data_IF_630045848967
#
_entry.id   IF_630045848967
#
_cell.length_a   1.000
_cell.length_b   1.000
_cell.length_c   1.000
_cell.angle_alpha   90.00
_cell.angle_beta   90.00
_cell.angle_gamma   90.00
#
_symmetry.space_group_name_H-M   'P 1'
#
loop_
_entity.id
_entity.type
_entity.pdbx_description
1 polymer ?
#
# COMPACT_ATOMS: atom_id res chain seq x y z
N UNK A 1 67.61 63.14 12.87
CA UNK A 1 68.30 61.91 13.62
C UNK A 1 67.41 60.54 13.17
N UNK A 2 67.94 59.48 12.52
CA UNK A 2 67.76 58.21 12.29
C UNK A 2 66.12 57.96 12.28
N UNK A 3 65.73 56.75 11.62
CA UNK A 3 65.65 55.65 11.11
C UNK A 3 64.59 54.99 11.79
N UNK A 4 64.00 54.07 11.58
CA UNK A 4 63.51 53.40 10.62
C UNK A 4 62.31 52.11 10.65
N UNK A 5 61.70 52.02 9.94
CA UNK A 5 61.08 50.07 9.76
C UNK A 5 60.44 49.70 10.72
N UNK A 6 59.22 49.21 10.29
CA UNK A 6 58.18 47.71 10.27
C UNK A 6 56.87 48.15 10.07
N UNK A 7 56.68 47.21 8.92
CA UNK A 7 55.15 46.66 8.62
C UNK A 7 54.52 45.86 9.38
N UNK A 8 52.88 46.19 8.95
CA UNK A 8 52.31 45.30 9.97
C UNK A 8 50.63 45.48 9.61
N UNK A 9 50.49 44.20 8.62
CA UNK A 9 49.11 43.71 7.80
C UNK A 9 47.80 44.39 8.34
N UNK A 10 47.24 44.21 7.21
CA UNK A 10 45.66 43.62 7.53
C UNK A 10 45.57 43.36 5.78
N UNK A 11 44.71 42.90 5.70
CA UNK A 11 44.26 41.82 4.09
C UNK A 11 43.04 42.42 4.22
N UNK A 12 43.12 42.36 2.44
CA UNK A 12 41.95 42.60 1.67
C UNK A 12 41.29 41.30 1.80
N UNK A 13 39.94 41.23 1.71
CA UNK A 13 39.12 40.44 1.10
C UNK A 13 39.31 40.90 -0.21
N UNK A 14 38.58 39.69 -1.20
CA UNK A 14 37.78 38.85 -1.67
C UNK A 14 37.55 37.49 -2.14
N UNK A 15 36.89 36.52 -1.80
CA UNK A 15 36.36 35.17 -2.10
C UNK A 15 35.50 34.86 -1.62
N UNK A 16 34.13 35.42 -1.86
CA UNK A 16 32.74 34.80 -2.43
C UNK A 16 32.88 33.74 -2.93
N UNK A 17 33.22 32.74 -2.58
CA UNK A 17 33.57 31.30 -3.42
C UNK A 17 31.20 31.27 -3.11
N UNK A 18 31.00 31.73 -4.50
CA UNK A 18 29.41 31.25 -5.09
C UNK A 18 29.99 29.39 -5.27
N UNK A 19 29.13 28.75 -4.70
CA UNK A 19 28.92 27.52 -4.73
C UNK A 19 28.26 27.31 -6.42
N UNK A 20 28.90 27.74 -7.20
CA UNK A 20 28.05 26.95 -8.58
C UNK A 20 27.82 25.36 -8.27
N UNK A 21 25.85 25.65 -8.46
CA UNK A 21 25.45 24.58 -8.20
C UNK A 21 25.90 24.06 -9.77
N UNK A 22 26.23 22.59 -9.62
CA UNK A 22 26.29 21.91 -11.17
C UNK A 22 24.99 21.84 -11.98
N UNK A 23 24.92 22.16 -13.28
CA UNK A 23 23.91 22.47 -13.95
C UNK A 23 23.73 20.97 -14.53
N UNK A 24 24.17 19.66 -14.26
CA UNK A 24 24.27 18.68 -14.64
C UNK A 24 23.79 17.57 -13.42
N UNK A 25 23.80 17.63 -12.26
CA UNK A 25 23.13 17.01 -11.42
C UNK A 25 21.64 16.12 -11.84
N UNK A 26 21.80 15.13 -12.27
CA UNK A 26 20.65 14.59 -12.89
C UNK A 26 19.89 14.40 -11.97
N UNK A 27 18.23 15.17 -11.94
CA UNK A 27 17.37 14.85 -11.28
C UNK A 27 16.66 14.02 -10.70
N UNK A 28 16.82 13.31 -10.00
CA UNK A 28 16.63 11.84 -9.53
C UNK A 28 14.92 12.01 -10.00
N UNK A 29 14.59 11.34 -10.63
CA UNK A 29 13.02 11.43 -11.04
C UNK A 29 12.27 9.97 -10.83
N UNK A 30 12.66 8.88 -10.10
CA UNK A 30 12.32 8.10 -9.55
C UNK A 30 12.17 8.21 -7.86
N UNK A 31 10.94 7.38 -7.50
CA UNK A 31 10.89 7.46 -6.07
C UNK A 31 11.89 6.65 -5.43
N UNK A 32 12.76 5.61 -5.81
CA UNK A 32 13.68 5.00 -5.32
C UNK A 32 14.49 5.66 -4.27
N UNK A 33 15.60 6.97 -4.96
CA UNK A 33 16.30 7.38 -4.13
C UNK A 33 15.57 8.59 -2.58
N UNK A 34 14.39 8.86 -2.84
CA UNK A 34 13.19 9.39 -1.48
C UNK A 34 13.13 8.23 -1.04
N UNK A 35 12.58 7.07 -1.14
CA UNK A 35 12.51 6.52 -0.56
C UNK A 35 13.35 5.47 0.42
N UNK A 36 14.52 5.24 -0.45
CA UNK A 36 16.14 4.90 0.37
C UNK A 36 16.40 6.02 1.62
N UNK A 37 16.68 7.29 1.20
CA UNK A 37 16.59 8.65 2.44
C UNK A 37 15.64 8.16 3.31
N UNK A 38 14.50 7.87 3.32
CA UNK A 38 13.42 7.98 4.15
C UNK A 38 13.94 6.94 5.30
N UNK A 39 14.04 5.55 4.37
CA UNK A 39 14.48 4.19 5.37
C UNK A 39 15.45 4.49 5.90
N UNK A 40 16.69 5.16 5.47
CA UNK A 40 17.87 5.95 6.20
C UNK A 40 17.62 6.75 7.59
N UNK A 41 16.54 7.48 7.47
CA UNK A 41 16.49 8.31 8.12
C UNK A 41 15.99 7.69 10.19
N UNK A 42 16.69 8.62 10.83
CA UNK A 42 16.37 8.80 12.16
C UNK A 42 14.64 8.37 12.54
N UNK A 43 13.69 8.38 11.51
CA UNK A 43 12.56 8.35 11.52
C UNK A 43 11.86 6.86 11.76
N UNK A 44 13.05 6.00 11.25
CA UNK A 44 13.34 4.72 11.02
C UNK A 44 13.34 3.94 12.37
N UNK A 45 13.43 4.27 13.16
CA UNK A 45 13.84 3.69 14.68
C UNK A 45 12.61 3.24 15.69
N UNK A 46 11.56 2.48 15.23
CA UNK A 46 10.48 1.62 15.50
C UNK A 46 10.92 0.63 16.23
N UNK A 47 10.38 -0.28 17.23
CA UNK A 47 10.51 -1.29 17.57
C UNK A 47 11.04 -2.42 16.20
N UNK A 48 10.18 -2.31 15.73
CA UNK A 48 10.49 -3.03 14.26
C UNK A 48 10.73 -2.20 12.84
N UNK A 49 11.38 -1.45 12.42
CA UNK A 49 12.06 -0.16 11.41
C UNK A 49 11.40 -1.48 10.52
N UNK A 50 10.78 -0.02 9.68
CA UNK A 50 10.46 -0.27 8.23
C UNK A 50 11.69 -0.93 7.44
N UNK A 51 11.29 -1.86 6.59
CA UNK A 51 12.56 -2.45 5.32
C UNK A 51 11.77 -3.30 4.21
N UNK A 52 12.38 -3.16 2.64
CA UNK A 52 11.51 -3.90 1.84
C UNK A 52 11.63 -5.39 2.05
N UNK A 53 11.17 -6.14 2.23
CA UNK A 53 10.50 -7.96 2.27
C UNK A 53 11.30 -8.14 0.84
N UNK A 54 13.12 -8.75 1.33
CA UNK A 54 13.33 -9.78 0.64
C UNK A 54 12.86 -10.80 0.44
N UNK A 55 11.90 -11.49 -0.61
CA UNK A 55 11.20 -13.16 -0.42
C UNK A 55 12.75 -13.84 -0.14
N UNK A 56 12.82 -14.76 0.75
CA UNK A 56 13.37 -15.95 1.00
C UNK A 56 13.82 -16.92 -0.46
N UNK A 57 15.18 -16.35 -0.72
CA UNK A 57 15.75 -16.97 -1.85
C UNK A 57 15.61 -18.31 -2.01
N UNK A 58 14.98 -19.00 -2.81
CA UNK A 58 15.93 -20.50 -2.94
C UNK A 58 16.77 -20.79 -3.56
N UNK A 59 17.91 -21.01 -2.36
CA UNK A 59 18.80 -21.28 -2.64
C UNK A 59 19.70 -21.25 -3.88
N UNK A 60 20.25 -20.89 -4.56
CA UNK A 60 21.71 -20.81 -5.10
C UNK A 60 21.81 -20.36 -6.19
N UNK A 61 22.10 -18.64 -6.25
CA UNK A 61 23.22 -17.75 -6.37
C UNK A 61 23.27 -16.74 -5.90
N UNK A 62 24.89 -16.23 -5.96
CA UNK A 62 25.27 -14.84 -5.79
C UNK A 62 24.79 -14.01 -6.39
N UNK A 63 23.53 -13.61 -5.79
CA UNK A 63 23.10 -12.15 -6.49
C UNK A 63 23.96 -11.05 -5.52
N UNK A 64 25.56 -10.83 -6.28
CA UNK A 64 25.81 -9.52 -5.69
C UNK A 64 24.67 -8.26 -6.55
N UNK A 65 24.61 -7.44 -5.37
CA UNK A 65 23.57 -6.42 -5.79
C UNK A 65 23.42 -6.34 -7.41
N UNK A 66 23.57 -6.65 -8.36
CA UNK A 66 23.44 -6.48 -9.84
C UNK A 66 22.77 -5.01 -10.10
N UNK A 67 23.40 -4.05 -10.02
CA UNK A 67 22.72 -3.04 -11.15
C UNK A 67 21.97 -3.03 -12.25
N UNK A 68 20.83 -4.25 -12.14
CA UNK A 68 19.97 -4.28 -12.92
C UNK A 68 19.13 -2.87 -12.96
N UNK A 69 19.10 -1.61 -14.10
CA UNK A 69 18.16 -0.84 -14.58
C UNK A 69 16.87 -1.48 -14.05
N UNK A 70 16.40 -1.77 -13.00
CA UNK A 70 15.07 -1.87 -12.42
C UNK A 70 14.27 -0.28 -12.81
N UNK A 71 13.29 -0.35 -13.88
CA UNK A 71 12.88 0.96 -14.66
C UNK A 71 11.56 1.43 -12.90
N UNK A 72 12.42 1.93 -11.86
CA UNK A 72 11.52 2.20 -10.55
C UNK A 72 10.49 3.39 -11.26
N UNK A 73 9.45 3.17 -10.67
CA UNK A 73 8.29 4.26 -11.35
C UNK A 73 8.85 5.95 -11.16
N UNK A 74 8.91 6.20 -12.54
CA UNK A 74 9.18 7.66 -12.92
C UNK A 74 8.10 8.54 -12.39
N UNK A 75 8.30 9.73 -11.34
CA UNK A 75 7.89 10.84 -10.82
C UNK A 75 7.49 12.08 -12.04
N UNK A 76 5.99 11.97 -11.93
CA UNK A 76 5.42 12.96 -13.35
C UNK A 76 5.43 14.69 -13.36
N UNK A 77 6.12 15.27 -13.89
CA UNK A 77 6.36 16.88 -13.66
C UNK A 77 5.34 17.43 -13.22
N UNK A 78 4.46 16.94 -14.65
CA UNK A 78 3.35 18.10 -14.90
C UNK A 78 2.16 17.34 -14.42
N UNK A 79 1.99 16.54 -13.50
CA UNK A 79 0.88 15.51 -13.10
C UNK A 79 0.99 15.01 -11.79
N UNK A 80 0.30 14.94 -10.95
CA UNK A 80 -0.03 14.09 -9.63
C UNK A 80 0.43 13.14 -9.42
N UNK A 81 1.18 12.37 -8.77
CA UNK A 81 1.54 11.26 -8.07
C UNK A 81 1.30 10.76 -6.99
N UNK A 82 0.91 9.75 -7.29
CA UNK A 82 0.10 8.92 -6.02
C UNK A 82 0.56 8.19 -5.83
N UNK A 83 1.39 7.60 -4.13
CA UNK A 83 1.67 6.26 -3.63
C UNK A 83 0.63 6.05 -2.65
N UNK A 84 0.33 4.66 -3.11
CA UNK A 84 -0.78 3.90 -2.53
C UNK A 84 -0.27 3.32 -1.61
N UNK A 85 -0.98 3.52 -0.16
CA UNK A 85 -1.06 2.50 0.76
C UNK A 85 -1.78 1.18 0.80
N UNK A 86 -2.07 -0.05 0.45
CA UNK A 86 -2.71 -1.13 0.48
C UNK A 86 -2.53 -1.90 1.30
N UNK A 87 -3.18 -1.83 2.70
CA UNK A 87 -3.18 -2.38 3.71
C UNK A 87 -4.47 -3.39 3.95
N UNK A 88 -3.99 -4.30 4.94
CA UNK A 88 -5.00 -5.61 5.29
C UNK A 88 -3.97 -6.55 6.21
N UNK A 89 -5.27 -7.72 6.41
CA UNK A 89 -5.05 -8.79 7.51
C UNK A 89 -4.96 -9.62 6.52
N UNK A 90 -4.89 -9.92 4.90
CA UNK A 90 -4.29 -10.69 4.00
C UNK A 90 -4.17 -12.37 4.68
N UNK A 91 -4.82 -12.49 5.65
CA UNK A 91 -4.76 -14.28 6.23
C UNK A 91 -5.93 -14.85 5.51
N UNK A 92 -5.85 -15.75 4.37
CA UNK A 92 -4.76 -15.59 3.58
C UNK A 92 -5.05 -14.37 2.99
N UNK A 93 -3.50 -14.06 1.82
CA UNK A 93 -4.30 -13.32 0.63
C UNK A 93 -5.26 -14.54 -0.15
N UNK A 94 -5.47 -13.50 -1.08
CA UNK A 94 -6.45 -14.20 -1.84
C UNK A 94 -6.86 -13.87 -3.52
N UNK A 95 -7.64 -14.48 -3.84
CA UNK A 95 -7.92 -13.88 -5.75
C UNK A 95 -8.07 -12.80 -5.62
N UNK A 96 -9.40 -12.32 -4.70
CA UNK A 96 -9.45 -10.88 -4.86
C UNK A 96 -8.89 -9.89 -4.59
N UNK A 97 -7.70 -10.26 -3.30
CA UNK A 97 -6.89 -9.06 -3.48
C UNK A 97 -5.84 -8.73 -4.84
N UNK A 98 -5.23 -9.82 -5.50
CA UNK A 98 -4.42 -9.84 -6.43
C UNK A 98 -5.28 -9.60 -7.75
N UNK A 99 -6.46 -9.53 -7.50
CA UNK A 99 -7.16 -8.66 -8.80
C UNK A 99 -7.39 -6.88 -8.59
N UNK A 100 -7.72 -6.88 -7.05
CA UNK A 100 -7.05 -5.81 -6.24
C UNK A 100 -6.07 -5.17 -7.60
N UNK A 101 -4.79 -5.59 -7.20
CA UNK A 101 -3.42 -5.08 -7.88
C UNK A 101 -3.34 -5.26 -8.88
N UNK A 102 -3.45 -6.20 -9.56
CA UNK A 102 -3.53 -6.09 -11.37
C UNK A 102 -5.11 -5.26 -11.53
N UNK A 103 -5.99 -4.39 -11.22
CA UNK A 103 -6.93 -3.78 -11.52
C UNK A 103 -6.11 -2.53 -11.59
N UNK A 104 -5.08 -2.60 -10.20
CA UNK A 104 -4.30 -0.46 -10.33
C UNK A 104 -3.23 -0.79 -11.59
N UNK A 105 -2.83 -1.75 -11.24
CA UNK A 105 -1.83 -1.78 -12.78
C UNK A 105 -2.06 -2.11 -13.78
N UNK A 106 -2.91 -2.41 -14.81
CA UNK A 106 -3.51 -2.17 -15.94
C UNK A 106 -4.01 -0.78 -16.11
N UNK A 107 -4.46 -0.29 -14.87
CA UNK A 107 -4.64 1.33 -15.23
C UNK A 107 -4.48 2.02 -14.72
N UNK A 108 -3.00 2.13 -14.07
CA UNK A 108 -2.11 2.91 -13.37
C UNK A 108 -2.20 4.53 -13.82
N UNK A 109 -1.95 4.28 -15.15
CA UNK A 109 -1.81 6.17 -15.82
C UNK A 109 -3.07 6.77 -15.95
N UNK A 110 -4.57 6.01 -15.78
CA UNK A 110 -5.91 6.41 -15.83
C UNK A 110 -6.28 6.94 -14.02
N UNK A 111 -5.54 5.96 -13.13
CA UNK A 111 -5.77 6.37 -12.08
C UNK A 111 -4.98 7.12 -11.19
N UNK A 112 -3.67 7.64 -11.97
CA UNK A 112 -2.46 8.40 -11.75
C UNK A 112 -1.51 7.95 -10.21
N UNK A 113 -1.17 6.34 -10.53
CA UNK A 113 -0.90 5.58 -9.26
C UNK A 113 0.66 5.55 -9.60
N UNK A 114 1.35 5.99 -9.25
CA UNK A 114 2.80 5.70 -9.18
C UNK A 114 3.46 4.73 -8.62
N UNK A 115 3.21 4.36 -6.93
CA UNK A 115 3.35 3.20 -7.08
C UNK A 115 2.89 2.90 -5.83
N UNK A 116 2.23 1.63 -5.14
CA UNK A 116 1.59 0.80 -4.46
C UNK A 116 2.46 0.04 -3.72
N UNK A 117 2.26 0.46 -2.15
CA UNK A 117 2.67 -0.35 -1.01
C UNK A 117 1.92 -0.94 -0.40
N UNK A 118 2.43 -2.20 -0.29
CA UNK A 118 1.25 -3.34 0.41
C UNK A 118 1.50 -3.60 1.52
N UNK A 119 0.72 -3.27 2.63
CA UNK A 119 0.92 -3.82 4.50
C UNK A 119 0.51 -4.72 4.74
N UNK A 120 1.41 -5.10 5.90
CA UNK A 120 0.22 -6.72 6.23
C UNK A 120 0.28 -6.02 7.55
N UNK A 121 -0.96 -6.84 8.16
CA UNK A 121 -1.46 -6.20 9.65
C UNK A 121 -0.19 -7.43 10.50
N UNK A 122 0.38 -6.96 11.57
CA UNK A 122 0.85 -7.98 12.45
C UNK A 122 0.05 -8.41 13.18
N UNK A 123 0.47 -9.96 13.36
CA UNK A 123 -0.36 -11.08 14.40
C UNK A 123 -1.19 -10.54 15.03
N UNK A 124 -1.19 -9.86 15.93
CA UNK A 124 -2.09 -9.39 17.42
C UNK A 124 -2.56 -8.59 17.02
N UNK A 125 -2.58 -7.60 15.48
CA UNK A 125 -3.59 -6.58 15.01
C UNK A 125 -4.95 -8.19 14.33
N UNK A 126 -4.29 -9.05 14.08
CA UNK A 126 -5.12 -10.17 13.20
C UNK A 126 -5.87 -10.78 14.15
N UNK A 127 -5.46 -10.87 15.49
CA UNK A 127 -5.93 -11.88 16.57
C UNK A 127 -6.74 -10.74 16.88
N UNK A 128 -6.69 -9.44 17.19
CA UNK A 128 -7.80 -8.35 17.94
C UNK A 128 -9.07 -8.45 17.25
N UNK A 129 -9.09 -8.84 15.86
CA UNK A 129 -10.29 -8.49 14.80
C UNK A 129 -11.43 -9.94 15.01
N UNK A 130 -11.66 -10.50 16.12
CA UNK A 130 -12.31 -11.74 16.50
C UNK A 130 -12.94 -11.99 15.45
N UNK A 131 -12.50 -12.92 14.47
CA UNK A 131 -13.66 -13.09 13.13
C UNK A 131 -13.73 -14.61 13.35
N UNK A 132 -14.89 -14.76 12.85
CA UNK A 132 -15.69 -16.31 12.85
C UNK A 132 -14.85 -17.26 12.17
N UNK A 133 -14.40 -18.33 11.82
CA UNK A 133 -12.94 -19.14 12.07
C UNK A 133 -11.88 -18.53 11.81
N UNK A 134 -11.71 -17.58 12.39
CA UNK A 134 -10.25 -16.79 12.25
C UNK A 134 -9.54 -17.60 13.27
N UNK A 135 -9.35 -18.43 13.89
CA UNK A 135 -8.32 -19.31 14.84
C UNK A 135 -7.28 -19.77 14.21
N UNK A 136 -6.99 -19.73 13.17
CA UNK A 136 -5.82 -19.49 11.94
C UNK A 136 -5.23 -18.27 11.78
N UNK A 137 -3.84 -17.94 12.42
CA UNK A 137 -3.00 -16.39 11.50
C UNK A 137 -2.11 -16.93 11.37
N UNK A 138 -2.04 -17.05 10.07
CA UNK A 138 -0.33 -16.78 9.15
C UNK A 138 0.35 -15.91 9.96
N UNK A 139 1.11 -16.61 10.33
CA UNK A 139 3.04 -15.32 10.07
C UNK A 139 2.82 -13.79 9.31
N UNK A 140 2.86 -12.62 9.92
CA UNK A 140 3.14 -11.86 8.94
C UNK A 140 4.44 -12.18 7.54
N UNK A 141 5.19 -13.02 7.78
CA UNK A 141 6.28 -13.24 6.80
C UNK A 141 5.81 -13.96 5.58
N UNK A 142 4.87 -15.23 6.51
CA UNK A 142 3.88 -15.83 5.40
C UNK A 142 3.43 -15.35 4.56
N UNK A 143 2.56 -14.10 4.81
CA UNK A 143 1.46 -13.44 4.20
C UNK A 143 2.09 -12.75 3.75
N UNK A 144 3.31 -12.24 3.57
CA UNK A 144 4.33 -11.40 2.36
C UNK A 144 4.71 -12.55 1.03
N UNK A 145 5.43 -13.66 1.85
CA UNK A 145 5.77 -14.76 0.88
C UNK A 145 4.96 -15.13 -0.36
N UNK A 146 3.87 -15.33 0.44
CA UNK A 146 2.19 -15.59 -0.31
C UNK A 146 2.29 -14.91 -1.58
N UNK A 147 2.27 -13.29 -1.14
CA UNK A 147 2.34 -12.78 -2.40
C UNK A 147 3.20 -12.46 -2.80
N UNK A 148 4.77 -12.54 -2.71
CA UNK A 148 5.69 -12.77 -3.42
C UNK A 148 5.94 -13.42 -4.11
N UNK A 149 5.58 -14.82 -3.92
CA UNK A 149 5.44 -16.31 -5.02
C UNK A 149 4.42 -16.24 -6.07
N UNK A 150 3.32 -15.34 -6.16
CA UNK A 150 2.66 -14.87 -7.15
C UNK A 150 3.90 -14.41 -8.47
N UNK A 151 3.85 -15.10 -9.68
CA UNK A 151 4.85 -14.19 -10.60
C UNK A 151 4.35 -12.98 -11.24
N UNK A 152 3.08 -12.67 -11.24
CA UNK A 152 2.58 -11.78 -11.58
C UNK A 152 2.81 -10.68 -10.53
N UNK A 153 3.22 -10.84 -9.35
CA UNK A 153 3.55 -9.82 -8.46
C UNK A 153 4.59 -9.43 -8.39
N UNK A 154 6.03 -10.63 -8.02
CA UNK A 154 7.36 -10.31 -8.41
C UNK A 154 7.35 -9.64 -9.07
N UNK A 155 7.05 -10.08 -10.84
CA UNK A 155 7.41 -8.73 -11.44
C UNK A 155 7.27 -7.15 -11.84
N UNK A 156 5.61 -7.37 -10.65
CA UNK A 156 5.69 -5.89 -10.76
C UNK A 156 6.21 -5.38 -9.32
N UNK A 157 6.98 -6.14 -8.14
CA UNK A 157 8.09 -5.93 -6.99
C UNK A 157 9.17 -5.55 -7.70
N UNK A 158 9.79 -6.20 -8.88
CA UNK A 158 10.79 -6.41 -9.55
C UNK A 158 10.78 -4.81 -10.25
N UNK A 159 9.69 -4.49 -10.79
CA UNK A 159 9.63 -3.11 -11.24
C UNK A 159 9.66 -1.87 -10.60
N UNK A 160 9.87 -2.35 -8.97
CA UNK A 160 9.50 -1.11 -8.38
C UNK A 160 8.07 -0.25 -8.07
N UNK A 161 7.14 -0.84 -8.82
CA UNK A 161 5.68 -0.02 -8.52
C UNK A 161 4.65 -0.69 -7.87
N UNK A 162 5.42 -1.99 -7.38
CA UNK A 162 5.05 -2.76 -6.24
C UNK A 162 6.25 -2.52 -5.15
N UNK A 163 5.71 -2.75 -3.84
CA UNK A 163 6.52 -2.95 -2.68
C UNK A 163 5.61 -3.51 -1.91
N UNK A 164 6.54 -4.84 -0.93
CA UNK A 164 5.91 -5.02 0.11
C UNK A 164 7.00 -4.74 1.57
N UNK A 165 6.55 -3.58 2.17
CA UNK A 165 6.96 -3.03 3.25
C UNK A 165 6.58 -3.94 4.36
N UNK A 166 7.59 -4.46 5.41
CA UNK A 166 7.64 -4.76 6.35
C UNK A 166 7.92 -3.73 7.63
N UNK A 167 7.48 -4.40 8.83
CA UNK A 167 7.18 -3.13 9.84
C UNK A 167 6.17 -3.47 10.73
N UNK A 168 5.67 -2.27 11.55
CA UNK A 168 4.66 -1.84 11.61
C UNK A 168 4.19 -0.63 11.08
N UNK A 169 2.82 -0.21 11.57
CA UNK A 169 1.82 0.41 10.68
C UNK A 169 2.37 1.58 10.93
N UNK A 170 2.49 1.89 11.99
CA UNK A 170 3.14 3.38 12.39
C UNK A 170 4.08 3.92 11.94
N UNK A 171 5.48 3.32 12.04
CA UNK A 171 7.02 3.18 11.52
C UNK A 171 6.96 3.65 9.59
N UNK A 172 5.76 3.11 9.12
CA UNK A 172 5.25 2.51 7.58
C UNK A 172 4.75 4.16 7.60
N UNK A 173 3.50 4.57 7.83
CA UNK A 173 3.41 5.61 7.34
C UNK A 173 4.16 6.99 7.69
N UNK A 174 4.87 6.89 8.69
CA UNK A 174 6.12 8.09 8.69
C UNK A 174 7.14 8.22 7.71
N UNK A 175 7.78 6.03 7.58
CA UNK A 175 8.48 6.68 6.05
C UNK A 175 8.05 6.90 5.14
N UNK A 176 6.49 6.32 4.22
CA UNK A 176 6.16 6.72 3.46
C UNK A 176 5.84 8.44 3.28
N UNK A 177 5.54 8.64 4.41
CA UNK A 177 4.87 10.79 4.67
C UNK A 177 6.48 10.92 4.44
N UNK A 178 7.90 10.85 4.96
CA UNK A 178 8.90 11.13 4.66
C UNK A 178 9.32 11.22 3.06
N UNK A 179 8.54 9.65 2.52
CA UNK A 179 8.90 9.61 1.26
C UNK A 179 8.32 10.59 0.42
N UNK A 180 6.98 11.18 0.36
CA UNK A 180 6.35 11.85 0.05
C UNK A 180 7.08 13.70 0.24
N UNK A 181 7.42 13.90 1.03
CA UNK A 181 7.68 15.12 1.86
C UNK A 181 9.15 15.53 1.41
N UNK A 182 10.20 14.51 0.95
CA UNK A 182 11.33 14.32 -0.33
C UNK A 182 10.87 14.69 -1.34
N UNK A 183 10.01 13.97 -2.13
CA UNK A 183 9.66 14.31 -3.29
C UNK A 183 8.89 15.71 -3.46
N UNK A 184 8.29 16.10 -3.26
CA UNK A 184 7.42 17.19 -2.92
C UNK A 184 8.27 18.53 -2.81
N UNK A 185 9.78 18.08 -2.13
CA UNK A 185 10.57 19.04 -1.84
C UNK A 185 11.68 19.22 -2.95
N UNK A 186 11.70 18.27 -3.52
CA UNK A 186 12.25 17.82 -5.21
C UNK A 186 11.30 18.71 -6.40
N UNK A 187 10.03 19.14 -5.89
CA UNK A 187 9.18 20.13 -6.95
C UNK A 187 7.99 19.37 -7.54
N UNK A 188 8.39 17.62 -7.00
CA UNK A 188 6.81 16.85 -7.73
C UNK A 188 5.48 17.08 -7.20
N UNK A 189 4.70 17.14 -7.47
CA UNK A 189 3.39 16.97 -6.98
C UNK A 189 3.18 15.67 -6.70
N UNK A 190 2.72 15.23 -5.38
CA UNK A 190 2.62 13.83 -4.94
C UNK A 190 1.89 13.85 -3.34
N UNK A 191 1.04 12.90 -3.21
CA UNK A 191 -0.03 12.66 -2.55
C UNK A 191 0.07 10.86 -1.87
N UNK A 192 0.49 10.25 -0.44
CA UNK A 192 0.00 9.65 0.26
C UNK A 192 -1.47 9.59 0.22
N UNK A 193 -1.76 8.59 -0.47
CA UNK A 193 -3.10 7.88 -0.22
C UNK A 193 -3.51 6.43 0.31
N UNK A 194 -4.39 6.50 0.77
CA UNK A 194 -4.98 4.98 1.66
C UNK A 194 -5.89 4.13 0.48
N UNK A 195 -5.69 3.19 0.23
CA UNK A 195 -6.70 2.50 -0.30
C UNK A 195 -7.50 1.60 0.37
N UNK A 196 -8.96 1.75 0.45
CA UNK A 196 -9.69 1.28 1.71
C UNK A 196 -10.39 0.33 0.67
N UNK A 197 -10.74 -1.20 1.39
CA UNK A 197 -11.92 -1.94 0.88
C UNK A 197 -13.22 -1.52 0.86
N UNK A 198 -14.03 -1.41 0.01
CA UNK A 198 -15.20 -1.00 0.49
C UNK A 198 -16.49 -1.19 0.98
N UNK A 199 -16.03 -2.11 2.34
CA UNK A 199 -16.25 -2.78 3.32
C UNK A 199 -16.29 -1.99 4.65
N UNK A 200 -15.04 -0.85 4.35
CA UNK A 200 -14.54 0.18 5.34
C UNK A 200 -15.62 0.89 5.67
N UNK A 201 -16.60 1.65 4.44
CA UNK A 201 -17.46 2.69 4.95
C UNK A 201 -18.77 2.27 4.48
N UNK A 202 -20.02 2.68 5.24
CA UNK A 202 -20.94 2.15 5.03
C UNK A 202 -22.48 3.74 5.41
N UNK A 203 -23.61 3.73 5.07
CA UNK A 203 -24.33 4.40 4.89
C UNK A 203 -24.92 4.18 5.95
N UNK A 204 -25.24 2.94 6.93
CA UNK A 204 -25.60 2.84 7.81
C UNK A 204 -25.03 3.07 9.44
N UNK A 205 -23.57 3.81 9.26
CA UNK A 205 -22.77 4.64 10.11
C UNK A 205 -23.69 5.40 10.83
N UNK A 206 -23.31 5.28 12.56
CA UNK A 206 -24.15 6.61 12.94
C UNK A 206 -23.44 8.02 13.07
N UNK A 207 -23.84 9.18 12.71
CA UNK A 207 -23.26 10.31 11.78
C UNK A 207 -21.84 10.70 13.03
N UNK A 208 -22.00 10.60 13.79
CA UNK A 208 -21.06 10.63 15.16
C UNK A 208 -19.87 10.16 15.03
N UNK A 209 -19.78 8.89 14.87
CA UNK A 209 -18.73 7.84 14.48
C UNK A 209 -18.13 8.21 13.52
N UNK A 210 -16.39 8.15 13.20
CA UNK A 210 -16.13 7.82 12.21
C UNK A 210 -16.32 7.03 10.77
N UNK A 211 -16.41 7.30 9.66
CA UNK A 211 -16.57 6.81 8.48
C UNK A 211 -15.39 6.03 8.31
N UNK A 212 -15.78 4.92 9.20
CA UNK A 212 -14.78 3.60 8.69
C UNK A 212 -13.38 4.01 9.75
N UNK A 213 -12.29 2.67 9.72
CA UNK A 213 -11.13 2.86 10.54
C UNK A 213 -10.03 3.83 10.08
N UNK A 214 -10.82 5.37 9.71
CA UNK A 214 -9.88 6.26 8.70
C UNK A 214 -8.30 6.46 9.89
N UNK A 215 -9.62 7.06 11.47
CA UNK A 215 -7.81 7.26 12.15
C UNK A 215 -6.97 6.56 12.52
N UNK A 216 -7.10 5.06 12.56
CA UNK A 216 -6.36 3.88 12.56
C UNK A 216 -4.99 4.25 11.76
N UNK A 217 -5.53 4.61 10.50
CA UNK A 217 -4.64 4.81 8.96
C UNK A 217 -3.14 6.42 9.09
N UNK A 218 -3.69 6.80 10.30
CA UNK A 218 -2.68 7.60 10.51
C UNK A 218 -2.80 8.86 9.42
N UNK A 219 -1.78 9.97 9.14
CA UNK A 219 -1.87 11.00 8.37
C UNK A 219 -1.67 10.70 7.02
N UNK A 220 -2.26 9.91 6.47
CA UNK A 220 -2.72 10.09 4.75
C UNK A 220 -3.50 11.10 4.09
N UNK A 221 -2.51 12.07 3.20
CA UNK A 221 -3.24 13.09 2.42
C UNK A 221 -4.68 12.82 2.30
N UNK A 222 -5.39 11.61 1.58
CA UNK A 222 -6.69 11.19 1.23
C UNK A 222 -6.89 9.58 0.84
N UNK A 223 -8.11 9.19 1.75
CA UNK A 223 -8.23 7.81 0.86
C UNK A 223 -8.67 7.34 -0.62
N UNK A 224 -9.06 6.46 -1.10
CA UNK A 224 -9.22 6.14 -2.52
C UNK A 224 -10.41 5.06 -2.14
N UNK A 225 -11.40 4.30 -2.67
CA UNK A 225 -12.22 3.48 -2.59
C UNK A 225 -12.96 3.48 -4.04
N UNK A 226 -12.66 1.85 -4.37
CA UNK A 226 -12.97 1.74 -5.76
C UNK A 226 -14.24 0.62 -5.67
N UNK A 227 -15.14 0.33 -6.48
CA UNK A 227 -16.37 -0.38 -6.57
C UNK A 227 -16.18 -1.53 -7.32
N UNK A 228 -15.29 -1.68 -8.04
CA UNK A 228 -14.84 -2.36 -9.50
C UNK A 228 -14.67 -3.65 -8.85
N UNK A 229 -13.94 -3.94 -7.77
CA UNK A 229 -13.50 -5.23 -7.25
C UNK A 229 -14.63 -5.61 -6.21
N UNK A 230 -14.86 -5.00 -5.42
CA UNK A 230 -16.17 -5.69 -4.17
C UNK A 230 -16.55 -4.30 -3.94
N UNK A 231 -18.05 -4.43 -3.75
CA UNK A 231 -19.72 -3.88 -3.87
C UNK A 231 -19.43 -2.74 -2.94
N UNK A 232 -20.04 -1.58 -2.49
CA UNK A 232 -20.03 -0.78 -1.77
C UNK A 232 -21.74 -0.87 -1.34
N UNK A 233 -21.61 -0.11 -0.41
CA UNK A 233 -23.30 -0.20 -0.39
C UNK A 233 -24.01 0.96 -0.35
N UNK A 234 -23.43 1.86 -0.79
CA UNK A 234 -23.40 3.38 -0.80
C UNK A 234 -23.54 3.83 -2.42
N UNK A 235 -23.61 2.80 -3.24
CA UNK A 235 -23.61 2.77 -4.53
C UNK A 235 -24.10 1.43 -5.17
N UNK A 236 -24.83 1.68 -6.04
CA UNK A 236 -25.90 0.64 -6.62
C UNK A 236 -24.95 1.08 -8.48
N UNK A 237 -25.15 0.18 -8.93
CA UNK A 237 -24.07 0.28 -10.37
C UNK A 237 -25.40 0.20 -11.33
N UNK A 238 -26.26 -0.28 -10.72
CA UNK A 238 -28.00 -0.77 -12.13
C UNK A 238 -28.89 0.16 -11.43
N UNK A 239 -28.69 1.22 -10.73
CA UNK A 239 -29.71 1.97 -10.07
C UNK A 239 -29.37 4.00 -9.89
N UNK A 240 -28.17 3.55 -9.78
CA UNK A 240 -27.82 4.75 -9.57
C UNK A 240 -26.74 5.56 -10.20
N UNK A 241 -26.67 6.82 -10.52
CA UNK A 241 -25.88 7.47 -10.92
C UNK A 241 -24.79 8.66 -10.08
N UNK A 242 -25.18 8.71 -8.88
CA UNK A 242 -24.59 9.45 -7.92
C UNK A 242 -24.79 8.77 -6.74
N UNK A 243 -23.29 8.64 -5.66
CA UNK A 243 -23.46 7.74 -4.77
C UNK A 243 -23.88 8.38 -3.49
N UNK A 244 -24.80 7.63 -2.73
CA UNK A 244 -25.48 8.05 -1.32
C UNK A 244 -24.38 8.74 -0.56
N UNK A 245 -24.65 9.50 -0.14
CA UNK A 245 -24.08 10.16 1.20
C UNK A 245 -23.47 9.55 2.18
N UNK A 246 -22.57 9.70 2.82
CA UNK A 246 -21.88 8.48 3.69
C UNK A 246 -22.22 9.89 5.38
N UNK A 247 -22.77 8.83 6.16
CA UNK A 247 -22.71 9.73 7.88
C UNK A 247 -21.78 10.36 7.99
N UNK A 248 -21.33 11.38 8.95
CA UNK A 248 -20.15 12.44 9.41
C UNK A 248 -19.34 12.41 7.87
N UNK A 249 -20.16 12.48 6.87
CA UNK A 249 -18.79 13.24 5.31
C UNK A 249 -19.75 14.72 5.16
N UNK A 250 -19.21 15.40 4.13
CA UNK A 250 -19.99 16.31 3.23
C UNK A 250 -21.17 15.28 1.90
N UNK A 251 -21.61 15.91 0.99
CA UNK A 251 -22.29 15.28 0.46
C UNK A 251 -21.27 15.20 -0.44
N UNK A 252 -21.38 13.98 -1.68
CA UNK A 252 -20.41 13.44 -2.72
C UNK A 252 -20.21 14.83 -3.84
N UNK A 253 -19.10 15.44 -4.62
CA UNK A 253 -18.83 16.29 -5.68
C UNK A 253 -18.00 15.50 -6.93
N UNK A 254 -18.74 15.88 -8.07
CA UNK A 254 -18.08 14.94 -9.14
C UNK A 254 -16.86 15.56 -9.31
N UNK A 255 -15.55 15.12 -9.26
CA UNK A 255 -14.86 15.36 -9.69
C UNK A 255 -14.50 16.02 -11.55
N UNK A 256 -14.93 16.60 -11.66
CA UNK A 256 -14.36 17.65 -13.06
C UNK A 256 -12.88 18.07 -12.97
N UNK A 257 -12.17 16.99 -12.72
CA UNK A 257 -10.55 17.71 -13.25
C UNK A 257 -10.39 18.29 -14.37
N UNK A 258 -9.89 19.36 -14.41
CA UNK A 258 -10.04 20.03 -15.74
C UNK A 258 -8.97 19.08 -16.95
N UNK A 259 -8.37 18.64 -17.16
CA UNK A 259 -7.40 17.88 -17.67
C UNK A 259 -8.53 16.37 -17.97
N UNK A 260 -9.39 16.35 -18.00
CA UNK A 260 -9.99 15.06 -18.10
C UNK A 260 -10.61 14.76 -19.40
N UNK A 261 -10.83 16.43 -20.23
CA UNK A 261 -11.33 16.61 -20.92
C UNK A 261 -10.82 16.13 -22.39
N UNK A 262 -9.59 15.92 -22.22
CA UNK A 262 -8.81 15.52 -23.10
C UNK A 262 -8.67 14.06 -23.47
N UNK A 263 -9.05 13.22 -22.52
CA UNK A 263 -9.39 11.86 -22.15
C UNK A 263 -10.36 11.30 -22.26
N UNK A 264 -11.58 11.96 -22.81
CA UNK A 264 -12.88 11.61 -23.02
C UNK A 264 -13.02 10.17 -23.74
N UNK A 265 -12.08 9.38 -24.56
CA UNK A 265 -11.81 8.10 -24.75
C UNK A 265 -11.63 7.31 -23.85
N UNK A 266 -11.06 7.87 -22.26
CA UNK A 266 -10.45 6.78 -21.62
C UNK A 266 -11.46 6.69 -20.08
N UNK A 267 -12.60 7.46 -20.43
CA UNK A 267 -13.41 7.17 -18.68
C UNK A 267 -13.96 6.28 -19.06
N UNK A 268 -14.24 5.40 -19.96
CA UNK A 268 -15.15 4.18 -19.86
C UNK A 268 -14.44 3.10 -19.28
N UNK A 269 -13.24 3.24 -19.00
CA UNK A 269 -12.91 1.66 -18.14
C UNK A 269 -12.45 1.63 -16.51
N UNK A 270 -11.98 3.09 -16.05
CA UNK A 270 -11.85 3.24 -14.60
C UNK A 270 -12.86 3.57 -13.64
N UNK A 271 -13.76 4.36 -13.79
CA UNK A 271 -14.95 4.96 -13.27
C UNK A 271 -15.09 6.48 -13.07
N UNK A 272 -16.40 6.92 -13.20
CA UNK A 272 -16.60 8.30 -12.51
C UNK A 272 -16.10 8.33 -10.82
N UNK A 273 -15.19 9.52 -10.94
CA UNK A 273 -14.38 9.76 -9.51
C UNK A 273 -15.54 11.11 -9.14
N UNK A 274 -15.37 10.42 -7.86
CA UNK A 274 -16.57 11.40 -6.78
C UNK A 274 -15.37 11.55 -5.02
N UNK A 275 -16.19 13.12 -4.78
CA UNK A 275 -15.02 13.29 -3.64
C UNK A 275 -16.02 13.52 -2.87
N UNK A 276 -15.60 13.33 -1.51
CA UNK A 276 -16.38 13.85 -0.34
C UNK A 276 -15.39 13.73 1.21
N UNK A 277 -15.76 14.77 1.87
CA UNK A 277 -14.59 15.22 2.96
C UNK A 277 -15.29 14.88 4.21
N UNK A 278 -14.55 13.89 5.13
CA UNK A 278 -14.67 12.95 6.25
C UNK A 278 -14.91 14.03 7.43
N UNK A 279 -15.60 15.07 7.47
CA UNK A 279 -16.09 15.68 8.71
C UNK A 279 -15.69 15.61 10.04
N UNK A 280 -15.74 14.07 10.38
CA UNK A 280 -16.11 13.95 12.15
C UNK A 280 -14.01 13.16 12.22
N UNK A 281 -13.05 13.66 11.25
CA UNK A 281 -11.97 12.77 11.11
C UNK A 281 -11.23 13.94 11.35
N UNK A 282 -10.27 14.33 12.37
CA UNK A 282 -9.61 15.49 12.24
C UNK A 282 -8.59 15.92 11.12
N UNK A 283 -8.61 17.10 10.52
CA UNK A 283 -7.57 17.35 9.44
C UNK A 283 -8.91 17.33 7.73
N UNK A 284 -10.07 16.78 8.59
CA UNK A 284 -10.90 16.51 7.21
C UNK A 284 -10.88 15.77 5.98
N UNK A 285 -10.11 14.51 6.00
CA UNK A 285 -9.44 14.17 5.44
C UNK A 285 -10.38 13.55 3.78
N UNK A 286 -9.77 14.02 2.91
CA UNK A 286 -10.81 13.68 1.19
C UNK A 286 -10.83 12.33 1.00
N UNK A 287 -11.66 11.63 0.69
CA UNK A 287 -12.56 10.43 0.30
C UNK A 287 -12.45 10.45 -0.92
N UNK A 288 -11.67 10.29 -1.65
CA UNK A 288 -12.40 9.41 -3.15
C UNK A 288 -12.83 8.34 -3.66
N UNK A 289 -13.55 8.41 -4.52
CA UNK A 289 -14.56 7.24 -4.90
C UNK A 289 -14.43 7.13 -6.12
N UNK A 290 -14.03 6.14 -6.99
CA UNK A 290 -14.23 5.61 -8.35
C UNK A 290 -15.01 4.81 -8.40
N UNK A 291 -16.72 5.41 -9.05
CA UNK A 291 -17.77 4.55 -9.38
C UNK A 291 -17.52 3.73 -10.59
N UNK A 292 -17.44 2.20 -10.32
CA UNK A 292 -17.18 1.63 -11.74
C UNK A 292 -19.03 1.22 -11.99
N UNK A 293 -19.43 1.15 -13.27
CA UNK A 293 -20.97 0.67 -13.73
C UNK A 293 -20.55 -0.90 -14.16
N UNK A 294 -18.91 -1.38 -14.13
CA UNK A 294 -19.24 -2.55 -14.30
C UNK A 294 -18.87 -3.00 -12.41
N UNK A 295 -18.79 -3.52 -11.84
CA UNK A 295 -18.21 -5.05 -10.84
C UNK A 295 -17.67 -6.22 -11.50
N UNK A 296 -16.24 -5.62 -11.34
CA UNK A 296 -15.88 -7.30 -11.35
C UNK A 296 -14.99 -8.30 -10.80
N UNK A 297 -15.40 -7.68 -9.52
CA UNK A 297 -15.98 -8.74 -8.42
C UNK A 297 -15.98 -10.87 -8.71
N UNK A 298 -14.97 -11.32 -8.16
CA UNK A 298 -14.74 -12.60 -8.42
C UNK A 298 -15.65 -13.10 -7.25
N UNK A 299 -16.52 -13.04 -6.27
CA UNK A 299 -17.17 -13.68 -5.04
C UNK A 299 -16.40 -14.31 -4.14
N UNK A 300 -15.39 -13.86 -3.96
CA UNK A 300 -14.25 -14.53 -3.25
C UNK A 300 -14.82 -14.00 -1.98
N UNK A 301 -14.69 -14.78 -0.93
CA UNK A 301 -15.07 -14.19 0.37
C UNK A 301 -13.73 -14.82 1.41
N UNK A 302 -13.22 -14.62 1.58
CA UNK A 302 -11.99 -14.34 3.48
C UNK A 302 -12.78 -15.07 4.40
N UNK A 303 -13.66 -14.72 4.75
CA UNK A 303 -14.84 -15.92 5.45
C UNK A 303 -14.93 -17.41 4.96
N UNK A 304 -15.47 -17.78 3.91
CA UNK A 304 -15.17 -19.08 3.51
C UNK A 304 -13.83 -19.47 3.50
N UNK A 305 -13.11 -18.66 3.17
CA UNK A 305 -11.46 -19.56 3.08
C UNK A 305 -11.28 -19.97 4.24
N UNK A 306 -11.65 -18.96 5.53
CA UNK A 306 -11.25 -19.52 6.58
C UNK A 306 -11.87 -20.31 7.28
N UNK A 307 -13.05 -20.48 6.92
CA UNK A 307 -13.59 -21.54 7.18
C UNK A 307 -13.14 -22.90 6.58
N UNK A 308 -12.86 -22.91 5.28
CA UNK A 308 -12.04 -24.06 4.53
C UNK A 308 -10.60 -24.75 5.54
N UNK A 309 -10.12 -23.49 5.78
CA UNK A 309 -8.47 -23.69 6.12
C UNK A 309 -8.54 -24.23 7.66
N UNK A 310 -10.05 -23.96 8.33
CA UNK A 310 -10.32 -24.43 9.97
C UNK A 310 -11.19 -25.67 10.08
N UNK A 311 -11.94 -26.25 8.70
CA UNK A 311 -12.59 -27.04 8.70
C UNK A 311 -12.67 -28.73 7.80
N UNK A 312 -12.05 -27.46 6.65
CA UNK A 312 -11.73 -28.89 5.85
C UNK A 312 -11.22 -30.00 5.97
N UNK A 313 -10.91 -31.09 5.49
CA UNK A 313 -10.03 -32.62 5.75
C UNK A 313 -8.83 -32.21 4.91
N UNK A 314 -7.66 -32.58 5.14
CA UNK A 314 -6.17 -32.90 4.82
C UNK A 314 -6.43 -33.10 3.20
N UNK A 315 -7.03 -33.81 3.37
CA UNK A 315 -7.02 -34.22 1.04
C UNK A 315 -7.54 -33.72 0.54
N UNK A 316 -8.76 -32.55 1.08
CA UNK A 316 -9.38 -31.89 0.64
C UNK A 316 -9.32 -30.37 0.59
N UNK A 317 -8.11 -30.12 1.20
CA UNK A 317 -7.43 -28.56 1.29
C UNK A 317 -7.27 -27.81 -0.05
N UNK A 318 -6.37 -28.53 -0.70
CA UNK A 318 -6.10 -28.27 -1.95
C UNK A 318 -7.25 -28.05 -3.27
N UNK A 319 -8.31 -29.16 -3.04
CA UNK A 319 -9.16 -28.99 -4.15
C UNK A 319 -10.32 -27.63 -3.81
N UNK A 320 -10.56 -27.45 -2.37
CA UNK A 320 -11.35 -26.50 -1.93
C UNK A 320 -10.61 -25.04 -1.97
N UNK A 321 -9.46 -24.95 -1.98
CA UNK A 321 -8.50 -23.27 -1.83
C UNK A 321 -8.02 -22.94 -2.68
N UNK A 322 -7.73 -23.82 -4.52
CA UNK A 322 -6.62 -23.63 -5.44
C UNK A 322 -7.34 -22.42 -5.85
N UNK A 323 -8.68 -22.48 -6.18
CA UNK A 323 -9.21 -20.70 -6.95
C UNK A 323 -9.17 -19.70 -6.14
N UNK A 324 -9.16 -19.83 -4.95
CA UNK A 324 -9.79 -18.94 -3.70
C UNK A 324 -8.70 -18.02 -3.20
N UNK A 325 -7.28 -18.56 -2.99
CA UNK A 325 -6.08 -18.11 -2.64
C UNK A 325 -5.29 -18.10 -3.55
N UNK A 326 -4.32 -17.02 -2.74
CA UNK A 326 -2.87 -17.15 -4.08
C UNK A 326 -1.82 -18.28 -3.33
N UNK A 327 -0.36 -18.34 -4.40
CA UNK A 327 0.18 -19.40 -3.61
C UNK A 327 -0.05 -20.73 -3.13
N UNK A 328 -1.34 -21.18 -3.41
CA UNK A 328 -2.03 -22.12 -2.68
C UNK A 328 -1.34 -23.77 -2.23
N UNK A 329 -0.35 -23.59 -3.15
CA UNK A 329 0.26 -25.01 -2.65
C UNK A 329 1.34 -24.66 -1.50
N UNK A 330 2.30 -23.72 -1.61
CA UNK A 330 2.54 -23.16 -0.43
C UNK A 330 1.85 -23.03 0.92
N UNK A 331 0.53 -22.22 0.98
CA UNK A 331 -0.59 -22.26 2.28
C UNK A 331 -0.97 -23.82 2.58
N UNK A 332 -1.16 -24.45 1.71
CA UNK A 332 -1.80 -26.08 2.35
C UNK A 332 -0.44 -26.64 2.95
N UNK A 333 0.81 -26.67 2.27
CA UNK A 333 1.75 -27.06 2.39
C UNK A 333 2.12 -26.71 4.52
N UNK A 334 1.91 -25.32 4.65
CA UNK A 334 1.67 -24.68 5.97
C UNK A 334 0.82 -25.46 6.69
N UNK A 335 -0.34 -25.35 6.17
CA UNK A 335 -1.52 -25.86 7.30
C UNK A 335 -1.21 -27.49 7.31
N UNK A 336 -0.79 -28.00 6.54
CA UNK A 336 -0.88 -29.32 6.80
C UNK A 336 0.45 -29.38 8.00
N UNK A 337 2.01 -28.81 8.04
CA UNK A 337 2.65 -29.04 9.02
C UNK A 337 2.00 -28.48 9.95
N UNK A 338 1.08 -27.28 10.36
CA UNK A 338 0.77 -26.93 11.60
C UNK A 338 -0.86 -27.68 12.02
N UNK A 339 -1.28 -28.12 11.66
CA UNK A 339 -2.40 -29.61 12.00
C UNK A 339 -1.29 -30.74 12.32
N UNK A 340 -0.47 -31.08 11.57
CA UNK A 340 0.60 -32.52 12.31
C UNK A 340 1.31 -32.19 13.69
N UNK A 341 2.00 -30.89 13.96
CA UNK A 341 2.26 -30.12 14.93
C UNK A 341 1.36 -29.79 16.60
N UNK A 342 -0.26 -29.78 15.96
CA UNK A 342 -1.23 -29.70 16.74
C UNK A 342 -1.39 -31.15 17.40
N UNK A 343 -1.85 -32.16 16.18
CA UNK A 343 -2.35 -33.46 16.40
C UNK A 343 -0.81 -33.46 17.90
N UNK A 344 0.38 -34.27 17.57
CA UNK A 344 1.51 -34.20 17.78
C UNK A 344 1.20 -33.78 19.27
N UNK A 345 1.12 -32.34 19.35
CA UNK A 345 1.03 -32.15 21.12
C UNK A 345 -0.24 -32.43 21.78
N UNK A 346 -1.70 -32.77 21.32
CA UNK A 346 -2.50 -33.18 21.79
C UNK A 346 -1.93 -34.91 21.88
N UNK A 347 -1.69 -35.30 21.53
CA UNK A 347 -0.84 -37.01 21.70
C UNK A 347 -0.14 -37.10 23.29
N UNK A 348 1.28 -36.37 23.05
CA UNK A 348 2.02 -35.87 24.15
C UNK A 348 1.13 -35.65 25.47
N UNK A 349 -0.11 -34.87 25.21
CA UNK A 349 -0.45 -34.45 26.61
C UNK A 349 -1.53 -35.64 27.14
N UNK A 350 -2.18 -36.74 26.24
CA UNK A 350 -3.05 -37.56 26.60
C UNK A 350 -2.42 -39.14 27.40
N UNK A 351 -0.99 -38.45 27.21
CA UNK A 351 0.17 -39.57 27.52
C UNK A 351 0.82 -38.80 29.15
N UNK A 352 0.43 -37.97 29.60
CA UNK A 352 1.00 -37.45 30.86
C UNK A 352 -0.67 -37.42 32.01
#
# INVERSE_FOLDING_TARGET
>A
MSANVTDGAENGNPELTAVLNDPHQVRTNTIQPFLQKAMESPINIGEIPASLFSGKSHSNHNLTLQNSHTSCPILESNSRNNILLYPGSFNPPHQGHLATIRYFSERRGQLGVTAIFIFVDPGLIVQGKKKKWGNIILPQELRYELFYRVPKIYQLVESGWLQLLVGDMDTHIKVLRMTTDLISEAGFDVKLVGLLGGDKLTIESAPHLHPGDLQEWGPVDEFLIINARRPVDFFDPKGEEIPRNLPGCTAWEKCTEAEEEKKEQLNESAGVLWMCKALTVPVNPIIRFRASQISASNGVSSTKIRQIMTEAHDEELMEELKDKVISVEFLVEWLLLQRNREREKIDEKAFL
#
